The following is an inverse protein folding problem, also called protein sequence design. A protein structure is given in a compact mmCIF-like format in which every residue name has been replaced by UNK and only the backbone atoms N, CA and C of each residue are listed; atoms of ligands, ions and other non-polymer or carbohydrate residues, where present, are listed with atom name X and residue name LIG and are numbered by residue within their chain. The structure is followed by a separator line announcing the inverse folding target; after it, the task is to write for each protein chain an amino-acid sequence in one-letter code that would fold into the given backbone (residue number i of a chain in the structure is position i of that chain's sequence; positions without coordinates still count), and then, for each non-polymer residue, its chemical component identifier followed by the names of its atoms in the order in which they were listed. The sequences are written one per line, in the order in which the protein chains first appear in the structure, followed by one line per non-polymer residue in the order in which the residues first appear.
data_IF_113324624794
#
_entry.id   IF_113324624794
#
_cell.length_a   1.000
_cell.length_b   1.000
_cell.length_c   1.000
_cell.angle_alpha   90.00
_cell.angle_beta   90.00
_cell.angle_gamma   90.00
#
_symmetry.space_group_name_H-M   'P 1'
#
loop_
_entity.id
_entity.type
_entity.pdbx_description
1 polymer ?
#
# COMPACT_ATOMS: atom_id res chain seq x y z
N UNK A 1 17.57 17.85 9.17
CA UNK A 1 19.00 16.85 8.88
C UNK A 1 20.06 17.57 8.24
N UNK A 2 21.30 17.53 9.17
CA UNK A 2 22.36 18.08 8.20
C UNK A 2 22.72 17.60 6.91
N UNK A 3 23.75 18.04 6.21
CA UNK A 3 23.45 17.19 4.55
C UNK A 3 24.29 16.31 4.45
N UNK A 4 23.80 15.57 3.65
CA UNK A 4 24.64 13.85 3.41
C UNK A 4 25.69 14.47 2.53
N UNK A 5 27.03 14.05 3.30
CA UNK A 5 27.72 14.05 3.10
C UNK A 5 28.06 13.29 1.62
N UNK A 6 28.56 13.70 0.75
CA UNK A 6 28.80 13.27 -0.76
C UNK A 6 30.10 12.40 -0.85
N UNK A 7 29.69 11.25 -1.32
CA UNK A 7 30.50 10.20 -1.49
C UNK A 7 29.76 9.17 -1.75
N UNK A 8 28.68 8.75 -2.85
CA UNK A 8 27.99 8.03 -3.93
C UNK A 8 26.79 9.17 -4.35
N UNK A 9 26.77 9.90 -4.80
CA UNK A 9 25.17 10.68 -5.69
C UNK A 9 25.65 9.50 -6.67
N UNK A 10 24.15 8.56 -6.47
CA UNK A 10 24.23 7.60 -7.76
C UNK A 10 23.28 9.02 -8.95
N UNK A 11 23.88 8.81 -10.17
CA UNK A 11 23.16 9.52 -11.15
C UNK A 11 21.79 9.37 -11.22
N UNK A 12 21.12 10.50 -11.44
CA UNK A 12 19.51 10.53 -11.35
C UNK A 12 19.07 9.54 -12.83
N UNK A 13 19.66 9.27 -13.34
CA UNK A 13 19.47 8.19 -14.93
C UNK A 13 19.59 7.40 -14.38
N UNK A 14 20.45 6.53 -13.64
CA UNK A 14 20.63 5.29 -12.71
C UNK A 14 19.58 5.13 -12.28
N UNK A 15 19.25 6.24 -11.09
CA UNK A 15 18.03 6.15 -10.20
C UNK A 15 16.55 5.61 -10.68
N UNK A 16 16.12 6.11 -12.07
CA UNK A 16 15.13 6.36 -12.84
C UNK A 16 15.20 4.30 -13.21
N UNK A 17 16.44 4.33 -14.03
CA UNK A 17 16.53 2.91 -14.05
C UNK A 17 16.35 1.83 -13.54
N UNK A 18 16.84 2.29 -11.82
CA UNK A 18 16.87 1.48 -11.10
C UNK A 18 15.22 1.11 -10.95
N UNK A 19 14.80 2.38 -10.52
CA UNK A 19 13.02 2.10 -9.99
C UNK A 19 12.55 1.49 -10.90
N UNK A 20 12.63 1.76 -12.74
CA UNK A 20 12.17 1.46 -13.43
C UNK A 20 12.25 -0.32 -13.30
N UNK A 21 13.35 -0.83 -13.07
CA UNK A 21 13.51 -2.06 -13.26
C UNK A 21 13.10 -2.62 -11.97
N UNK A 22 13.23 -2.61 -10.77
CA UNK A 22 12.45 -3.25 -9.61
C UNK A 22 11.23 -2.66 -9.75
N UNK A 23 10.33 -1.64 -10.51
CA UNK A 23 8.83 -1.85 -10.98
C UNK A 23 8.75 -3.25 -11.79
N UNK A 24 9.29 -2.71 -12.65
CA UNK A 24 9.28 -3.80 -14.30
C UNK A 24 9.44 -5.42 -13.78
N UNK A 25 10.46 -5.62 -12.90
CA UNK A 25 10.50 -7.19 -12.36
C UNK A 25 9.55 -7.12 -11.38
N UNK A 26 9.01 -6.49 -11.31
CA UNK A 26 7.51 -6.95 -9.50
C UNK A 26 6.45 -6.99 -10.60
N UNK A 27 6.19 -6.51 -11.55
CA UNK A 27 4.85 -6.90 -12.71
C UNK A 27 5.01 -8.06 -13.75
N UNK A 28 6.33 -7.73 -14.19
CA UNK A 28 7.15 -8.91 -15.29
C UNK A 28 6.65 -10.50 -14.22
N UNK A 29 6.97 -10.00 -13.48
CA UNK A 29 7.33 -11.39 -12.67
C UNK A 29 5.43 -11.82 -12.50
N UNK A 30 4.93 -11.66 -12.48
CA UNK A 30 3.41 -12.03 -12.62
C UNK A 30 2.83 -12.84 -13.83
N UNK A 31 3.44 -12.23 -15.15
CA UNK A 31 3.64 -13.19 -16.45
C UNK A 31 4.68 -13.74 -16.57
N UNK A 32 5.49 -13.88 -16.28
CA UNK A 32 6.96 -14.94 -16.50
C UNK A 32 6.34 -15.94 -16.63
N UNK A 33 5.76 -16.78 -15.59
CA UNK A 33 5.29 -18.30 -15.37
C UNK A 33 4.09 -18.43 -15.83
N UNK A 34 3.66 -19.29 -16.24
CA UNK A 34 2.61 -19.73 -17.26
C UNK A 34 1.34 -20.34 -16.50
N UNK A 35 1.62 -20.79 -15.37
CA UNK A 35 0.53 -20.96 -14.68
C UNK A 35 -0.09 -20.10 -13.85
N UNK A 36 0.61 -19.18 -14.02
CA UNK A 36 0.37 -17.29 -13.11
C UNK A 36 -0.50 -16.23 -14.22
N UNK A 37 -0.43 -16.81 -15.72
CA UNK A 37 -1.36 -15.99 -16.83
C UNK A 37 -2.74 -16.12 -16.42
N UNK A 38 -3.23 -15.36 -16.52
CA UNK A 38 -5.03 -15.36 -17.00
C UNK A 38 -5.73 -16.16 -18.15
N UNK A 39 -6.50 -16.57 -18.17
CA UNK A 39 -7.14 -17.09 -19.26
C UNK A 39 -8.27 -16.41 -19.41
N UNK A 40 -8.13 -16.01 -20.66
CA UNK A 40 -9.86 -15.17 -20.76
C UNK A 40 -10.65 -15.80 -22.16
N UNK A 41 -12.13 -16.25 -21.37
CA UNK A 41 -12.95 -17.10 -22.11
C UNK A 41 -12.87 -16.07 -24.02
N UNK A 42 -12.26 -16.52 -24.96
CA UNK A 42 -13.05 -16.24 -26.47
C UNK A 42 -14.27 -16.76 -26.50
N UNK A 43 -15.12 -16.45 -27.38
CA UNK A 43 -16.24 -16.87 -27.49
C UNK A 43 -16.51 -18.31 -28.11
N UNK A 44 -17.64 -19.18 -27.64
CA UNK A 44 -18.12 -20.20 -28.48
C UNK A 44 -17.14 -21.67 -28.41
N UNK A 45 -16.31 -21.25 -27.54
CA UNK A 45 -15.57 -23.02 -26.84
C UNK A 45 -15.38 -23.28 -25.71
N UNK A 46 -16.17 -24.51 -25.91
CA UNK A 46 -17.03 -24.67 -24.06
C UNK A 46 -15.38 -25.62 -23.45
N UNK A 47 -14.32 -25.69 -24.12
CA UNK A 47 -13.31 -26.08 -23.44
C UNK A 47 -12.22 -25.75 -23.11
N UNK A 48 -12.15 -24.21 -23.26
CA UNK A 48 -11.40 -22.99 -22.38
C UNK A 48 -11.91 -22.86 -21.22
N UNK A 49 -11.35 -23.17 -19.84
CA UNK A 49 -11.76 -22.99 -18.62
C UNK A 49 -11.25 -21.44 -18.22
N UNK A 50 -12.36 -20.65 -18.12
CA UNK A 50 -12.57 -19.13 -18.04
C UNK A 50 -10.77 -19.39 -16.46
N UNK A 51 -9.73 -19.02 -16.54
CA UNK A 51 -8.95 -18.84 -15.42
C UNK A 51 -8.71 -17.12 -14.95
N UNK A 52 -9.51 -17.00 -13.83
CA UNK A 52 -9.61 -15.56 -13.26
C UNK A 52 -8.26 -15.31 -12.40
N UNK A 53 -8.39 -14.01 -11.87
CA UNK A 53 -7.21 -13.79 -11.05
C UNK A 53 -7.20 -14.46 -9.30
N UNK A 54 -8.56 -14.54 -9.30
CA UNK A 54 -8.97 -15.32 -7.79
C UNK A 54 -8.90 -16.96 -8.03
N UNK A 55 -8.44 -17.43 -8.99
CA UNK A 55 -8.25 -18.70 -9.11
C UNK A 55 -6.64 -18.93 -8.03
N UNK A 56 -6.69 -20.20 -6.66
CA UNK A 56 -5.98 -20.42 -5.73
C UNK A 56 -4.85 -20.93 -6.58
N UNK A 57 -4.62 -21.64 -7.97
CA UNK A 57 -3.18 -21.41 -8.05
C UNK A 57 -2.53 -20.23 -8.81
N UNK A 58 -3.42 -19.52 -9.70
CA UNK A 58 -2.61 -18.34 -10.25
C UNK A 58 -2.48 -17.08 -9.06
N UNK A 59 -3.16 -17.38 -7.83
CA UNK A 59 -2.55 -16.42 -6.67
C UNK A 59 -1.44 -17.25 -6.20
N UNK A 60 -1.19 -18.57 -5.52
CA UNK A 60 0.19 -19.15 -5.31
C UNK A 60 1.02 -18.87 -6.19
N UNK A 61 1.35 -18.91 -7.61
CA UNK A 61 2.14 -18.77 -8.18
C UNK A 61 2.63 -17.41 -8.47
N UNK A 62 1.74 -16.31 -8.93
CA UNK A 62 1.93 -14.84 -8.51
C UNK A 62 2.71 -14.81 -7.20
N UNK A 63 1.69 -15.21 -5.86
CA UNK A 63 2.66 -15.12 -4.47
C UNK A 63 4.43 -15.42 -4.79
N UNK A 64 4.56 -16.65 -5.19
CA UNK A 64 6.07 -16.67 -5.27
C UNK A 64 6.66 -15.98 -6.19
N UNK A 65 6.35 -15.88 -7.32
CA UNK A 65 6.69 -15.02 -7.98
C UNK A 65 7.24 -13.34 -7.56
N UNK A 66 6.03 -12.46 -7.44
CA UNK A 66 6.39 -11.56 -6.10
C UNK A 66 7.16 -11.62 -5.42
N UNK A 67 7.33 -12.58 -4.42
CA UNK A 67 8.33 -13.06 -3.42
C UNK A 67 9.63 -12.95 -3.70
N UNK A 68 9.61 -13.71 -4.67
CA UNK A 68 11.54 -13.56 -5.43
C UNK A 68 12.10 -12.51 -6.17
N UNK A 69 10.79 -11.87 -6.95
CA UNK A 69 11.01 -10.37 -7.45
C UNK A 69 11.31 -9.39 -6.41
N UNK A 70 11.07 -9.47 -5.12
CA UNK A 70 10.98 -8.69 -3.95
C UNK A 70 12.33 -8.85 -3.21
N UNK A 71 13.08 -10.31 -3.38
CA UNK A 71 14.15 -10.52 -2.53
C UNK A 71 15.04 -10.06 -3.55
N UNK A 72 15.15 -10.29 -4.90
CA UNK A 72 15.61 -9.56 -5.92
C UNK A 72 15.80 -8.79 -6.29
N UNK A 73 15.06 -7.48 -5.34
CA UNK A 73 15.19 -5.74 -5.57
C UNK A 73 15.58 -5.42 -4.21
N UNK A 74 15.71 -6.78 -3.39
CA UNK A 74 15.92 -6.17 -1.80
C UNK A 74 17.54 -6.42 -2.56
N UNK A 75 18.19 -7.50 -2.78
CA UNK A 75 19.62 -8.24 -2.94
C UNK A 75 20.25 -7.34 -4.00
N UNK A 76 19.57 -6.64 -4.95
CA UNK A 76 20.01 -5.72 -5.81
C UNK A 76 20.27 -4.32 -5.04
N UNK A 77 19.28 -3.84 -4.58
CA UNK A 77 19.56 -2.51 -3.67
C UNK A 77 20.85 -3.05 -2.34
N UNK A 78 21.26 -3.97 -1.90
CA UNK A 78 22.10 -4.16 -0.99
C UNK A 78 23.39 -4.19 -1.89
N UNK A 79 23.25 -4.57 -3.22
CA UNK A 79 24.58 -4.23 -3.99
C UNK A 79 25.09 -3.55 -3.99
N UNK A 80 24.15 -2.56 -4.36
CA UNK A 80 24.36 -0.76 -4.59
C UNK A 80 24.71 -0.29 -3.70
N UNK A 81 24.43 -0.37 -2.57
CA UNK A 81 24.72 -0.27 -1.11
C UNK A 81 25.72 -0.64 -0.24
N UNK A 82 26.43 -2.13 -0.92
CA UNK A 82 27.13 -2.97 -0.10
C UNK A 82 28.66 -1.90 0.30
N UNK A 83 28.70 -0.79 -0.40
CA UNK A 83 29.66 -0.26 0.45
C UNK A 83 29.75 0.70 1.09
N UNK A 84 28.96 0.48 2.18
CA UNK A 84 28.47 1.10 3.85
C UNK A 84 27.65 0.39 4.40
N UNK A 85 27.51 -0.43 5.18
CA UNK A 85 26.87 -1.69 5.60
C UNK A 85 25.98 -0.86 6.83
N UNK A 86 26.37 0.18 7.30
CA UNK A 86 25.34 1.61 8.32
C UNK A 86 24.01 1.84 7.18
N UNK A 87 24.73 2.23 6.26
CA UNK A 87 23.46 2.38 5.31
C UNK A 87 22.19 2.11 5.17
N UNK A 88 22.35 0.61 4.85
CA UNK A 88 21.02 -0.07 4.36
C UNK A 88 19.94 -0.39 5.07
N UNK A 89 20.52 -0.23 6.77
CA UNK A 89 19.02 -0.42 7.85
C UNK A 89 18.22 0.68 7.40
N UNK A 90 18.96 1.95 7.62
CA UNK A 90 17.96 3.33 7.69
C UNK A 90 17.25 3.67 6.23
N UNK A 91 17.91 2.68 5.56
CA UNK A 91 17.33 3.13 3.78
C UNK A 91 16.37 2.13 3.92
N UNK A 92 16.07 0.83 3.99
CA UNK A 92 15.03 -0.06 3.76
C UNK A 92 13.86 -0.15 5.23
N UNK A 93 14.53 0.66 6.22
CA UNK A 93 13.10 0.92 7.47
C UNK A 93 13.18 -0.34 8.10
N UNK A 94 13.68 -1.39 8.18
CA UNK A 94 13.45 -2.48 9.03
C UNK A 94 13.62 -2.65 10.44
N UNK A 95 13.43 -1.30 11.02
CA UNK A 95 13.45 -1.44 12.21
C UNK A 95 12.33 -2.04 13.09
N UNK A 96 12.16 -2.46 13.99
CA UNK A 96 11.39 -2.98 15.53
C UNK A 96 10.61 -1.69 15.12
N UNK A 97 9.08 -1.83 15.45
CA UNK A 97 7.76 -0.69 15.24
C UNK A 97 8.02 -0.65 17.36
N UNK A 98 9.18 -0.36 17.67
CA UNK A 98 9.56 0.29 19.25
C UNK A 98 9.94 1.51 19.28
N UNK A 99 9.06 2.41 19.73
CA UNK A 99 9.65 3.79 20.08
C UNK A 99 11.07 3.53 20.67
N UNK A 100 12.36 4.60 20.15
CA UNK A 100 13.38 4.37 20.13
C UNK A 100 13.58 4.69 22.12
N UNK A 101 14.62 4.68 22.35
CA UNK A 101 14.90 4.69 23.93
C UNK A 101 14.75 5.76 24.37
N UNK A 102 15.17 7.29 23.13
CA UNK A 102 15.39 8.30 23.79
C UNK A 102 13.97 9.04 23.79
N UNK A 103 13.07 8.06 23.63
CA UNK A 103 11.59 8.43 23.97
C UNK A 103 10.85 8.23 25.16
N UNK A 104 11.59 7.47 26.18
CA UNK A 104 11.57 7.32 27.76
C UNK A 104 11.93 8.50 28.15
N UNK A 105 13.56 9.12 27.74
CA UNK A 105 14.25 9.71 28.18
C UNK A 105 14.20 11.01 28.52
N UNK A 106 12.88 11.71 28.33
CA UNK A 106 12.07 12.95 28.63
C UNK A 106 11.86 12.77 29.83
N UNK A 107 12.52 13.68 30.65
CA UNK A 107 12.09 14.82 32.15
C UNK A 107 11.05 14.31 32.20
N UNK A 108 9.97 14.45 32.05
CA UNK A 108 8.46 14.40 32.09
C UNK A 108 7.66 13.57 31.69
N UNK A 109 6.36 12.94 32.23
CA UNK A 109 5.42 12.05 32.16
C UNK A 109 4.94 12.55 30.47
N UNK A 110 4.71 13.46 30.18
CA UNK A 110 3.63 14.06 29.37
C UNK A 110 4.61 14.22 28.08
N UNK A 111 5.86 14.57 28.40
CA UNK A 111 6.79 14.27 26.89
C UNK A 111 7.28 12.91 26.68
N UNK A 112 6.97 12.07 27.85
CA UNK A 112 6.68 10.41 27.03
C UNK A 112 5.92 9.91 26.64
N UNK A 113 4.64 10.56 26.73
CA UNK A 113 3.17 10.20 25.97
C UNK A 113 3.51 11.24 24.96
N UNK A 114 3.48 12.33 24.68
CA UNK A 114 4.06 13.00 23.62
C UNK A 114 4.56 12.21 22.38
N UNK A 115 5.95 11.70 23.17
CA UNK A 115 6.81 10.58 22.36
C UNK A 115 6.21 9.38 21.54
N UNK A 116 5.89 8.83 22.21
CA UNK A 116 5.11 7.87 22.05
C UNK A 116 4.03 7.55 21.27
N UNK A 117 3.11 8.87 21.69
CA UNK A 117 2.05 8.95 20.92
C UNK A 117 2.41 9.16 19.33
N UNK A 118 3.71 10.47 18.84
CA UNK A 118 3.84 10.58 17.79
C UNK A 118 5.01 9.30 16.85
N UNK A 119 5.44 8.40 17.33
CA UNK A 119 5.41 6.84 17.18
C UNK A 119 4.74 6.85 16.78
N UNK A 120 3.65 6.01 17.17
CA UNK A 120 2.48 5.30 16.53
C UNK A 120 1.42 6.17 15.93
N UNK A 121 1.54 7.57 15.69
CA UNK A 121 0.31 8.38 14.89
C UNK A 121 0.71 7.76 14.08
N UNK A 122 1.71 7.43 12.59
CA UNK A 122 1.64 6.90 11.43
C UNK A 122 0.74 5.63 11.13
N UNK A 123 1.17 4.91 12.19
CA UNK A 123 -0.09 3.52 12.23
C UNK A 123 -1.46 3.92 12.32
N UNK A 124 -1.98 5.28 12.37
CA UNK A 124 -3.02 5.32 13.12
C UNK A 124 -3.58 6.03 12.21
N UNK A 125 -3.17 6.92 11.32
CA UNK A 125 -3.99 8.04 10.01
C UNK A 125 -4.83 7.40 9.28
N UNK A 126 -4.53 6.00 9.11
CA UNK A 126 -5.56 5.78 7.98
C UNK A 126 -6.86 5.01 8.26
N UNK A 127 -6.41 4.32 9.63
CA UNK A 127 -7.72 4.37 10.59
C UNK A 127 -8.44 5.84 10.66
N UNK A 128 -7.82 6.25 11.46
CA UNK A 128 -8.31 7.78 11.43
C UNK A 128 -9.05 8.52 10.37
N UNK A 129 -8.48 8.03 8.88
CA UNK A 129 -9.05 8.74 8.02
C UNK A 129 -10.21 8.22 7.82
N UNK A 130 -10.46 6.32 7.77
CA UNK A 130 -11.58 5.67 7.51
C UNK A 130 -12.40 5.64 8.47
N UNK A 131 -12.41 6.94 9.44
CA UNK A 131 -13.41 6.79 10.41
C UNK A 131 -14.88 6.43 10.36
N UNK A 132 -15.02 7.45 9.22
CA UNK A 132 -16.96 7.69 8.35
C UNK A 132 -16.96 5.96 7.94
N UNK A 133 -16.34 5.33 7.48
CA UNK A 133 -16.61 3.90 7.33
C UNK A 133 -16.78 2.92 8.50
N UNK A 134 -15.56 2.88 9.09
CA UNK A 134 -15.79 2.54 10.44
C UNK A 134 -17.08 2.85 10.99
N UNK A 135 -17.70 3.84 11.50
CA UNK A 135 -18.78 3.89 11.95
C UNK A 135 -19.92 3.62 11.26
N UNK A 136 -19.95 3.59 9.97
CA UNK A 136 -21.13 2.72 9.14
C UNK A 136 -20.88 1.13 9.20
N UNK A 137 -19.66 0.89 9.46
CA UNK A 137 -19.87 -0.55 10.28
C UNK A 137 -20.20 -1.37 11.80
N UNK A 138 -19.87 -0.21 12.14
CA UNK A 138 -20.63 -0.05 13.47
C UNK A 138 -22.21 0.35 13.76
N UNK A 139 -22.57 1.28 12.90
CA UNK A 139 -24.04 1.51 12.67
C UNK A 139 -24.90 -0.18 12.17
N UNK A 140 -24.25 -1.12 11.67
CA UNK A 140 -24.81 -2.34 11.08
C UNK A 140 -24.52 -3.31 12.00
N UNK A 141 -24.09 -2.79 13.01
CA UNK A 141 -23.43 -3.97 14.23
C UNK A 141 -22.68 -5.09 13.76
N UNK A 142 -21.82 -4.71 12.61
CA UNK A 142 -20.85 -5.42 12.47
C UNK A 142 -18.69 -5.42 12.70
N UNK A 143 -19.00 -4.59 13.59
CA UNK A 143 -17.90 -4.41 14.49
C UNK A 143 -17.41 -5.46 15.21
N UNK A 144 -16.57 -5.97 15.69
CA UNK A 144 -15.46 -7.06 16.81
C UNK A 144 -16.46 -6.40 17.51
N UNK A 145 -17.13 -7.85 18.30
CA UNK A 145 -17.67 -8.01 19.52
C UNK A 145 -19.47 -7.50 19.58
N UNK A 146 -20.15 -7.05 18.37
CA UNK A 146 -21.05 -6.74 18.05
C UNK A 146 -22.11 -7.64 17.59
N UNK A 147 -23.50 -7.40 17.40
CA UNK A 147 -24.74 -8.54 17.34
C UNK A 147 -24.16 -9.26 16.24
N UNK A 148 -23.82 -8.96 14.91
CA UNK A 148 -23.18 -9.32 13.77
C UNK A 148 -22.45 -9.40 13.22
N UNK A 149 -20.96 -9.62 14.50
CA UNK A 149 -19.69 -10.16 13.77
C UNK A 149 -19.35 -11.47 14.83
N UNK A 150 -18.31 -11.86 14.03
CA UNK A 150 -17.73 -13.38 14.48
C UNK A 150 -16.87 -13.13 15.72
N UNK A 151 -16.69 -12.03 16.20
CA UNK A 151 -15.49 -11.60 16.94
C UNK A 151 -14.94 -11.31 16.31
N UNK A 152 -13.72 -10.87 16.72
CA UNK A 152 -12.26 -10.43 16.54
C UNK A 152 -11.37 -11.31 15.84
N UNK A 153 -10.97 -12.39 16.52
CA UNK A 153 -10.40 -13.54 15.73
C UNK A 153 -10.78 -14.50 15.03
N UNK A 154 -12.65 -14.68 15.06
CA UNK A 154 -12.75 -15.19 13.74
C UNK A 154 -13.00 -14.29 12.52
N UNK A 155 -13.29 -13.09 12.48
CA UNK A 155 -13.31 -12.39 11.37
C UNK A 155 -11.83 -12.18 11.10
N UNK A 156 -10.61 -11.78 11.80
CA UNK A 156 -9.19 -11.78 10.96
C UNK A 156 -9.02 -13.35 10.26
N UNK A 157 -9.78 -14.71 11.01
CA UNK A 157 -9.02 -16.07 10.97
C UNK A 157 -10.26 -16.29 9.32
N UNK A 158 -11.62 -15.76 9.15
CA UNK A 158 -11.89 -15.49 7.96
C UNK A 158 -11.72 -14.41 6.92
N UNK A 159 -10.99 -13.52 7.45
CA UNK A 159 -10.64 -12.22 6.57
C UNK A 159 -9.06 -13.07 5.57
N UNK A 160 -7.78 -13.78 6.50
CA UNK A 160 -6.66 -14.81 5.97
C UNK A 160 -7.17 -16.23 5.71
N UNK A 161 -8.55 -16.57 5.80
CA UNK A 161 -8.60 -18.13 6.01
C UNK A 161 -8.59 -18.58 4.46
N UNK A 162 -7.99 -17.56 3.16
CA UNK A 162 -8.37 -18.50 1.42
C UNK A 162 -7.03 -17.40 1.36
N UNK A 163 -6.55 -18.05 -0.17
CA UNK A 163 -5.98 -17.83 -0.68
C UNK A 163 -5.54 -15.90 -1.07
N UNK A 164 -6.78 -15.69 -1.58
CA UNK A 164 -7.20 -14.58 -1.58
C UNK A 164 -6.71 -13.58 -0.71
N UNK A 165 -7.38 -13.77 1.01
CA UNK A 165 -7.26 -13.34 1.75
C UNK A 165 -5.82 -12.74 2.21
N UNK A 166 -5.20 -13.96 2.39
CA UNK A 166 -3.57 -13.85 2.22
C UNK A 166 -2.93 -13.09 1.47
N UNK A 167 -3.39 -13.34 0.20
CA UNK A 167 -2.84 -12.07 -1.18
C UNK A 167 -2.64 -10.86 -1.05
N UNK A 168 -4.32 -10.56 -0.20
CA UNK A 168 -4.62 -8.90 -0.16
C UNK A 168 -4.15 -8.16 1.31
N UNK A 169 -4.11 -9.12 2.38
CA UNK A 169 -3.71 -8.62 3.64
C UNK A 169 -2.36 -8.76 4.37
N UNK A 170 -1.81 -9.92 3.62
CA UNK A 170 -0.64 -10.27 3.82
C UNK A 170 0.81 -9.96 3.20
N UNK A 171 0.52 -10.61 1.81
CA UNK A 171 1.65 -10.93 1.03
C UNK A 171 1.93 -9.92 -0.06
N UNK A 172 0.83 -9.44 -0.31
CA UNK A 172 0.41 -8.04 -1.49
C UNK A 172 0.79 -6.62 -0.77
N UNK A 173 0.32 -6.47 -0.15
CA UNK A 173 0.65 -5.53 1.19
C UNK A 173 2.71 -5.40 1.45
N UNK A 174 2.67 -6.52 2.21
CA UNK A 174 4.40 -6.61 2.65
C UNK A 174 5.05 -6.39 1.59
N UNK A 175 4.89 -7.50 0.19
CA UNK A 175 6.12 -7.42 -1.26
C UNK A 175 5.72 -5.82 -1.73
N UNK A 176 4.67 -5.25 -1.59
CA UNK A 176 4.73 -4.07 -2.71
C UNK A 176 5.25 -2.56 -1.55
N UNK A 177 5.43 -2.55 -0.29
CA UNK A 177 5.65 -1.82 0.00
C UNK A 177 7.53 -1.76 0.31
N UNK A 178 7.82 -3.06 0.16
CA UNK A 178 9.49 -3.58 0.11
C UNK A 178 9.86 -3.48 -0.88
N UNK A 179 9.03 -3.29 -2.39
CA UNK A 179 9.71 -2.65 -3.88
C UNK A 179 9.33 -1.72 -3.89
N UNK A 180 8.19 -0.78 -3.40
CA UNK A 180 8.19 0.34 -4.14
C UNK A 180 8.24 1.49 -3.13
N UNK A 181 8.15 1.15 -1.67
CA UNK A 181 8.50 2.09 -0.71
C UNK A 181 9.96 1.90 -0.17
N UNK A 182 10.64 1.08 0.30
CA UNK A 182 11.58 0.71 0.38
C UNK A 182 12.72 1.17 -0.80
N UNK A 183 12.78 0.37 -1.61
CA UNK A 183 13.73 0.18 -2.78
C UNK A 183 13.92 1.47 -3.44
N UNK A 184 12.53 1.70 -3.66
CA UNK A 184 12.70 2.92 -5.04
C UNK A 184 12.78 4.30 -4.54
N UNK A 185 12.18 4.39 -3.04
CA UNK A 185 12.95 5.59 -2.25
C UNK A 185 14.57 5.61 -1.78
N UNK A 186 14.68 4.31 -1.66
CA UNK A 186 16.04 4.49 -1.20
C UNK A 186 17.10 4.85 -2.51
N UNK A 187 16.80 4.06 -3.86
CA UNK A 187 17.80 5.04 -4.78
C UNK A 187 17.43 6.90 -5.08
N UNK A 188 16.22 6.69 -5.18
CA UNK A 188 15.87 8.54 -4.73
C UNK A 188 16.67 9.25 -3.38
N UNK A 189 16.69 8.66 -2.91
CA UNK A 189 17.52 9.22 -1.78
C UNK A 189 18.83 9.19 -1.83
N UNK A 190 18.97 7.88 -2.53
CA UNK A 190 20.95 7.82 -2.50
C UNK A 190 21.26 8.99 -4.49
N UNK A 191 20.36 9.15 -4.88
CA UNK A 191 20.79 10.24 -6.04
C UNK A 191 20.41 11.80 -5.53
N UNK A 192 20.21 12.01 -4.22
CA UNK A 192 20.30 13.12 -3.68
C UNK A 192 18.88 13.65 -4.09
N UNK A 193 17.94 13.24 -4.44
CA UNK A 193 16.38 13.79 -4.96
C UNK A 193 15.74 14.84 -3.78
N UNK A 194 15.57 15.60 -3.61
CA UNK A 194 14.63 16.31 -2.60
C UNK A 194 13.47 15.76 -2.34
N UNK A 195 12.93 15.88 -0.49
CA UNK A 195 11.94 15.01 -0.31
C UNK A 195 10.71 15.13 -0.71
N UNK A 196 10.62 16.30 -1.10
CA UNK A 196 9.02 16.46 -1.83
C UNK A 196 8.92 15.83 -3.36
N UNK A 197 10.49 15.64 -4.16
CA UNK A 197 10.59 15.41 -5.43
C UNK A 197 10.06 13.65 -5.07
N UNK A 198 10.64 13.43 -3.98
CA UNK A 198 10.50 11.52 -3.61
C UNK A 198 8.89 11.37 -3.02
N UNK A 199 8.61 12.34 -2.47
CA UNK A 199 6.90 11.90 -1.85
C UNK A 199 6.30 11.67 -2.99
N UNK A 200 6.46 13.02 -4.19
CA UNK A 200 5.08 13.17 -5.49
C UNK A 200 5.76 12.18 -6.55
N UNK A 201 6.83 12.72 -6.63
CA UNK A 201 7.48 11.43 -8.00
C UNK A 201 7.73 9.81 -7.85
N UNK A 202 8.20 9.49 -6.88
CA UNK A 202 8.54 7.97 -6.34
C UNK A 202 6.66 7.14 -7.00
N UNK A 203 6.18 7.51 -6.31
CA UNK A 203 4.94 7.16 -6.29
C UNK A 203 4.06 6.99 -7.27
N UNK A 204 4.46 7.37 -8.49
CA UNK A 204 4.32 7.26 -9.98
C UNK A 204 4.89 5.85 -10.32
N UNK A 205 5.40 5.37 -9.93
CA UNK A 205 6.01 3.55 -10.24
C UNK A 205 5.33 2.36 -9.67
N UNK A 206 4.09 3.17 -8.47
CA UNK A 206 3.40 2.39 -7.85
C UNK A 206 2.05 2.66 -8.48
N UNK A 207 1.73 3.81 -9.14
CA UNK A 207 0.53 3.66 -9.87
C UNK A 207 0.60 3.04 -11.14
N UNK A 208 1.74 3.14 -11.66
CA UNK A 208 1.89 2.68 -13.30
C UNK A 208 2.22 1.56 -13.09
N UNK A 209 2.52 0.90 -12.08
CA UNK A 209 2.47 -0.98 -11.96
C UNK A 209 0.92 -1.47 -11.89
N UNK A 210 0.14 -0.33 -11.87
CA UNK A 210 -1.59 -0.60 -12.03
C UNK A 210 -1.84 -1.05 -12.91
N UNK A 211 -0.95 -0.32 -14.07
CA UNK A 211 -1.73 -0.14 -15.73
C UNK A 211 -2.08 -1.30 -16.80
N UNK A 212 -1.47 -2.83 -16.07
CA UNK A 212 -1.32 -3.99 -16.72
C UNK A 212 -3.37 -4.54 -16.71
N UNK A 213 -3.99 -3.66 -15.16
CA UNK A 213 -5.28 -3.88 -15.25
C UNK A 213 -5.85 -3.33 -16.42
N UNK A 214 -5.72 -2.53 -17.42
CA UNK A 214 -6.59 -1.95 -18.32
C UNK A 214 -6.60 -3.38 -19.09
N UNK A 215 -5.44 -3.64 -19.62
CA UNK A 215 -5.80 -5.30 -20.70
C UNK A 215 -6.58 -6.13 -19.60
N UNK A 216 -6.35 -6.27 -18.80
CA UNK A 216 -6.68 -7.61 -17.77
C UNK A 216 -8.83 -7.00 -17.96
N UNK A 217 -9.05 -5.75 -17.60
CA UNK A 217 -10.22 -5.65 -17.42
C UNK A 217 -11.31 -5.43 -18.95
N UNK A 218 -9.75 -4.78 -20.24
CA UNK A 218 -10.81 -4.91 -21.23
C UNK A 218 -11.05 -6.78 -21.66
N UNK A 219 -10.10 -7.60 -21.62
CA UNK A 219 -10.25 -8.81 -21.94
C UNK A 219 -11.49 -9.85 -21.28
N UNK A 220 -11.62 -8.99 -19.91
CA UNK A 220 -12.55 -9.72 -19.17
C UNK A 220 -13.72 -8.97 -18.92
N UNK A 221 -14.06 -8.03 -20.39
CA UNK A 221 -15.42 -6.97 -20.57
C UNK A 221 -15.59 -7.73 -21.79
N UNK A 222 -15.06 -8.42 -22.29
CA UNK A 222 -15.53 -9.05 -23.50
C UNK A 222 -15.16 -8.37 -25.08
N UNK A 223 -13.79 -7.45 -24.84
CA UNK A 223 -13.20 -6.54 -25.93
C UNK A 223 -13.90 -5.98 -26.68
N UNK A 224 -14.85 -5.10 -26.17
CA UNK A 224 -15.68 -4.57 -27.02
C UNK A 224 -14.95 -2.91 -27.01
N UNK A 225 -15.69 -2.10 -28.06
CA UNK A 225 -15.52 -0.33 -27.06
C UNK A 225 -15.54 0.12 -26.36
N UNK A 226 -17.16 -0.34 -25.48
CA UNK A 226 -17.51 -0.47 -23.87
C UNK A 226 -16.54 -0.65 -23.43
N UNK A 227 -15.73 -1.71 -23.52
CA UNK A 227 -15.06 -2.73 -22.81
C UNK A 227 -13.80 -1.87 -22.59
N UNK A 228 -13.12 -1.08 -23.30
CA UNK A 228 -12.41 -0.59 -24.22
C UNK A 228 -12.22 1.05 -22.90
N UNK A 229 -13.19 1.49 -23.30
CA UNK A 229 -13.65 2.46 -22.74
C UNK A 229 -14.12 3.08 -20.73
N UNK A 230 -14.57 1.67 -20.64
CA UNK A 230 -14.33 0.86 -19.18
C UNK A 230 -13.16 0.85 -18.65
N UNK A 231 -12.53 -0.08 -19.06
CA UNK A 231 -11.12 -0.17 -18.41
C UNK A 231 -10.01 0.88 -18.43
N UNK A 232 -10.27 1.22 -19.31
CA UNK A 232 -9.48 3.18 -19.28
C UNK A 232 -9.71 3.66 -18.07
N UNK A 233 -11.00 3.85 -17.91
CA UNK A 233 -11.80 4.75 -16.61
C UNK A 233 -10.97 4.23 -15.81
N UNK A 234 -11.35 2.76 -15.74
CA UNK A 234 -11.40 2.34 -14.29
C UNK A 234 -9.48 2.06 -14.14
N UNK A 235 -9.02 1.80 -15.06
CA UNK A 235 -7.31 2.12 -14.68
C UNK A 235 -6.60 3.50 -14.45
N UNK A 236 -7.80 4.35 -15.14
CA UNK A 236 -7.03 5.90 -15.08
C UNK A 236 -7.44 6.46 -13.45
N UNK A 237 -8.45 5.52 -13.06
CA UNK A 237 -8.84 6.03 -11.27
C UNK A 237 -8.12 5.10 -10.71
N UNK A 238 -7.87 4.03 -10.75
CA UNK A 238 -6.92 3.34 -10.17
C UNK A 238 -5.32 3.56 -9.88
N UNK A 239 -4.94 4.30 -10.85
CA UNK A 239 -3.48 4.94 -11.08
C UNK A 239 -2.98 5.70 -10.14
N UNK A 240 -4.46 7.00 -10.39
CA UNK A 240 -4.62 8.16 -9.38
C UNK A 240 -4.47 8.00 -8.35
N UNK A 241 -5.98 6.53 -8.04
CA UNK A 241 -5.68 6.76 -6.48
C UNK A 241 -4.63 6.06 -5.66
N UNK A 242 -3.74 4.72 -6.83
CA UNK A 242 -2.56 4.26 -5.91
C UNK A 242 -1.58 5.10 -5.72
N UNK A 243 -1.32 5.88 -6.80
CA UNK A 243 -0.30 7.06 -6.72
C UNK A 243 -0.64 8.33 -5.56
N UNK A 244 -2.04 8.52 -5.36
CA UNK A 244 -1.82 9.48 -3.82
C UNK A 244 -1.53 8.33 -2.76
N UNK A 245 -2.63 7.24 -2.57
CA UNK A 245 -2.07 6.45 -1.53
C UNK A 245 -0.80 5.88 -1.24
N UNK A 246 0.32 5.89 -2.84
CA UNK A 246 1.38 5.87 -2.69
C UNK A 246 2.09 7.10 -1.81
N UNK A 247 1.80 8.00 -2.61
CA UNK A 247 2.36 9.66 -1.49
C UNK A 247 2.49 9.58 -0.57
N UNK A 248 1.09 9.56 -0.08
CA UNK A 248 0.94 9.33 1.87
C UNK A 248 2.43 8.07 2.13
N UNK A 249 1.84 7.01 1.73
CA UNK A 249 3.44 6.01 2.17
C UNK A 249 4.17 6.16 2.51
N UNK A 250 4.92 6.80 1.28
CA UNK A 250 6.24 7.38 0.95
C UNK A 250 6.22 8.81 1.83
N UNK A 251 5.31 9.40 2.49
CA UNK A 251 5.73 10.32 3.51
C UNK A 251 5.88 9.90 4.49
N UNK A 252 4.86 9.06 5.52
CA UNK A 252 4.65 8.54 6.81
C UNK A 252 5.97 7.17 6.72
N UNK A 253 6.04 6.44 5.66
CA UNK A 253 7.62 5.83 5.50
C UNK A 253 8.98 6.96 5.87
N UNK A 254 8.96 8.27 5.35
CA UNK A 254 9.99 9.02 5.47
C UNK A 254 9.98 9.61 6.84
N UNK A 255 8.79 9.85 7.57
CA UNK A 255 8.83 10.14 8.97
C UNK A 255 8.68 9.26 10.18
N UNK A 256 8.19 7.76 10.22
CA UNK A 256 8.46 7.14 10.98
C UNK A 256 9.93 6.37 11.11
N UNK A 257 10.54 6.61 9.11
CA UNK A 257 11.60 5.11 9.34
C UNK A 257 11.31 4.00 9.04
N UNK A 258 10.38 3.54 9.13
CA UNK A 258 9.95 2.32 9.48
C UNK A 258 8.91 1.67 8.50
N UNK A 259 9.10 0.70 7.78
CA UNK A 259 8.23 -0.17 6.54
C UNK A 259 6.94 -0.35 7.06
N UNK A 260 6.86 -0.93 8.08
CA UNK A 260 5.62 -1.50 9.01
C UNK A 260 4.64 -0.24 9.24
N UNK A 261 4.79 0.93 9.14
CA UNK A 261 3.98 1.91 9.34
C UNK A 261 3.11 2.16 7.65
N UNK A 262 3.48 2.17 6.77
CA UNK A 262 3.21 1.92 5.36
C UNK A 262 2.62 0.53 5.28
N UNK A 263 2.72 -0.73 5.90
CA UNK A 263 2.39 -1.68 5.54
C UNK A 263 0.99 -1.68 6.03
N UNK A 264 1.06 -1.39 7.60
CA UNK A 264 0.11 -1.47 8.43
C UNK A 264 -1.69 -0.92 7.22
N UNK A 265 -0.83 0.83 7.04
CA UNK A 265 -1.58 1.89 6.32
C UNK A 265 -2.81 1.32 5.05
N UNK A 266 -1.33 0.36 4.25
CA UNK A 266 -1.72 -0.41 3.43
C UNK A 266 -2.87 -1.24 3.60
N UNK A 267 -2.39 -2.58 4.75
CA UNK A 267 -3.54 -3.69 5.11
C UNK A 267 -4.73 -3.15 5.80
N UNK A 268 -4.54 -1.75 6.18
CA UNK A 268 -5.91 -1.16 6.68
C UNK A 268 -6.73 -0.35 5.47
N UNK A 269 -6.28 -0.20 4.46
CA UNK A 269 -6.93 0.43 3.23
C UNK A 269 -7.89 -0.45 2.66
N UNK A 270 -6.70 -1.89 2.22
CA UNK A 270 -7.14 -3.21 1.65
C UNK A 270 -8.42 -3.74 1.92
N UNK A 271 -8.45 -3.49 3.83
CA UNK A 271 -9.88 -4.38 4.40
C UNK A 271 -10.77 -3.40 4.32
N UNK A 272 -10.49 -1.69 4.38
CA UNK A 272 -11.51 -1.06 4.45
C UNK A 272 -12.16 -0.37 2.96
N UNK A 273 -11.50 -0.69 1.63
CA UNK A 273 -11.46 -0.24 0.62
C UNK A 273 -11.91 1.01 0.25
N UNK A 274 -12.56 1.24 -0.94
CA UNK A 274 -13.00 2.44 -1.40
C UNK A 274 -14.07 3.05 -0.39
N UNK A 275 -14.03 4.22 0.29
CA UNK A 275 -15.17 4.66 0.81
C UNK A 275 -16.28 4.64 0.28
N UNK A 276 -17.78 4.25 0.05
CA UNK A 276 -18.78 4.14 -0.81
C UNK A 276 -19.65 5.12 -0.13
N UNK A 277 -19.50 6.55 0.09
CA UNK A 277 -20.41 7.40 0.99
C UNK A 277 -21.32 7.61 0.62
N UNK A 278 -21.29 7.92 -0.63
CA UNK A 278 -23.06 7.80 -1.42
C UNK A 278 -23.74 6.83 -1.36
N UNK A 279 -23.29 5.66 -1.46
CA UNK A 279 -23.98 4.30 -1.12
C UNK A 279 -24.52 3.88 0.01
N UNK A 280 -23.59 4.06 1.21
CA UNK A 280 -23.60 4.06 2.49
C UNK A 280 -24.58 5.08 2.85
N UNK A 281 -24.94 6.23 2.68
CA UNK A 281 -26.29 7.65 3.09
C UNK A 281 -27.51 6.98 2.68
N UNK A 282 -27.15 6.08 1.28
CA UNK A 282 -28.57 5.64 0.93
C UNK A 282 -28.79 4.52 1.56
N UNK A 283 -28.07 3.70 2.13
CA UNK A 283 -28.96 2.22 2.74
C UNK A 283 -29.05 2.72 4.34
N UNK A 284 -28.25 3.64 4.74
CA UNK A 284 -28.92 4.10 6.27
C UNK A 284 -29.55 5.64 6.09
N UNK A 285 -30.87 5.55 5.44
CA UNK A 285 -31.24 7.27 5.56
C UNK A 285 -31.46 7.96 6.74
N UNK A 286 -31.82 7.30 7.85
CA UNK A 286 -31.56 7.80 9.43
C UNK A 286 -30.69 8.42 9.96
N UNK A 287 -29.58 8.07 9.18
CA UNK A 287 -27.95 8.08 10.22
C UNK A 287 -27.16 9.61 8.84
N UNK A 288 -27.78 9.78 8.07
CA UNK A 288 -27.09 10.48 7.14
C UNK A 288 -26.31 11.49 7.28
N UNK A 289 -26.83 12.47 8.68
CA UNK A 289 -26.06 13.61 9.21
C UNK A 289 -24.96 12.85 9.55
N UNK A 290 -24.65 11.98 10.80
CA UNK A 290 -24.13 11.50 11.50
C UNK A 290 -22.54 10.83 10.57
N UNK A 291 -23.28 9.83 9.60
CA UNK A 291 -22.44 9.91 8.83
C UNK A 291 -21.54 10.68 8.01
N UNK A 292 -21.97 11.87 7.20
CA UNK A 292 -21.61 13.15 6.64
C UNK A 292 -20.55 13.44 7.74
N UNK A 293 -21.34 13.72 9.11
CA UNK A 293 -20.25 14.02 10.27
C UNK A 293 -19.18 13.65 10.28
N UNK A 294 -19.59 11.96 10.86
CA UNK A 294 -17.82 11.19 10.78
C UNK A 294 -16.47 11.34 9.61
N UNK A 295 -17.28 10.90 8.43
CA UNK A 295 -16.32 10.95 7.27
C UNK A 295 -15.80 12.60 7.18
N UNK A 296 -16.48 13.83 7.62
CA UNK A 296 -15.76 14.73 7.95
C UNK A 296 -14.34 14.94 8.94
N UNK A 297 -15.04 14.14 10.32
CA UNK A 297 -14.68 14.15 11.47
C UNK A 297 -12.88 13.95 11.18
N UNK A 298 -12.86 12.47 10.06
CA UNK A 298 -12.13 11.76 9.65
C UNK A 298 -10.63 12.04 8.71
N UNK A 299 -11.26 13.06 8.13
CA UNK A 299 -10.13 13.75 7.42
C UNK A 299 -9.87 14.92 7.65
N UNK A 300 -10.55 16.00 8.75
CA UNK A 300 -10.01 16.87 9.70
C UNK A 300 -9.25 16.47 10.68
N UNK A 301 -9.24 15.29 11.46
CA UNK A 301 -8.33 14.55 12.20
C UNK A 301 -7.33 14.16 11.52
N UNK A 302 -7.08 13.07 10.65
CA UNK A 302 -6.25 12.57 9.27
C UNK A 302 -5.44 13.81 8.98
N UNK A 303 -5.68 15.03 8.73
CA UNK A 303 -4.97 16.21 8.21
C UNK A 303 -4.39 17.12 9.67
N UNK A 304 -4.60 16.97 10.23
CA UNK A 304 -4.22 17.50 11.87
C UNK A 304 -2.77 16.66 12.01
N UNK A 305 -2.94 15.07 12.53
CA UNK A 305 -2.24 14.43 12.63
C UNK A 305 -1.21 14.08 11.27
N UNK A 306 -1.21 14.39 10.41
CA UNK A 306 -0.36 14.41 9.34
C UNK A 306 0.11 15.92 9.80
N UNK A 307 0.02 16.45 10.10
CA UNK A 307 0.57 18.01 10.77
C UNK A 307 2.01 17.92 11.80
N UNK A 308 0.87 16.74 12.78
CA UNK A 308 1.58 16.46 14.13
C UNK A 308 2.61 15.56 13.75
N UNK A 309 2.37 15.06 12.69
CA UNK A 309 3.16 13.41 12.42
C UNK A 309 4.90 14.08 11.50
N UNK A 310 4.65 15.22 11.17
CA UNK A 310 5.85 15.95 10.62
C UNK A 310 6.37 16.87 11.43
N UNK A 311 6.15 17.17 13.00
CA UNK A 311 6.75 17.87 13.70
C UNK A 311 7.80 17.35 14.99
#
# INVERSE_FOLDING_TARGET
MPPVSMSMSLPTSEAHLLAFTFALSYVGSLYVVKEGRLRFATGSSPEIQKRGRDDPEVIRTRLRAVTFSSIFSILLLLYICSMDVLKWRELLGFALPLPPVSSFLSASPVGVISSVFRFYLPYLLIPILYTGPIYVIYLRKRLPYQAYSPGLLASLKGAVGNAVGVRNYVVAPITEEIVFRACIVAVYTLCGAARWKIVWGSPLWFGMAHLHHAWEAYNNLGKTYSALQQALAQTAFQFTYTTLFGAYCVDIFLISGNILAPVSAHIAANFMGMPMFGYEKRMLPHYRRSITAMYYLGIVLFTAGMVVARR
#
